data_IF_542060356755
#
_entry.id   IF_542060356755
#
_cell.length_a   1.000
_cell.length_b   1.000
_cell.length_c   1.000
_cell.angle_alpha   90.00
_cell.angle_beta   90.00
_cell.angle_gamma   90.00
#
_symmetry.space_group_name_H-M   'P 1'
#
loop_
_entity.id
_entity.type
_entity.pdbx_description
1 polymer ?
#
# COMPACT_ATOMS: atom_id res chain seq x y z
N UNK A 1 5.93 19.57 -22.01
CA UNK A 1 5.60 18.80 -20.72
C UNK A 1 6.22 17.88 -20.06
N UNK A 2 6.18 17.78 -18.60
CA UNK A 2 6.09 16.51 -18.05
C UNK A 2 5.50 15.21 -18.00
N UNK A 3 6.25 14.51 -18.21
CA UNK A 3 5.11 12.86 -18.53
C UNK A 3 5.19 11.82 -17.12
N UNK A 4 4.61 11.39 -16.78
CA UNK A 4 3.89 10.59 -15.80
C UNK A 4 3.86 9.20 -16.27
N UNK A 5 4.31 7.62 -15.91
CA UNK A 5 3.66 6.61 -16.52
C UNK A 5 3.42 5.99 -14.79
N UNK A 6 2.48 5.66 -15.24
CA UNK A 6 1.63 4.73 -13.58
C UNK A 6 1.49 3.52 -14.28
N UNK A 7 1.85 2.66 -13.26
CA UNK A 7 1.49 0.97 -13.06
C UNK A 7 0.67 1.05 -12.29
N UNK A 8 -0.45 0.19 -11.83
CA UNK A 8 -1.37 0.00 -10.59
C UNK A 8 -2.62 0.91 -10.35
N UNK A 9 -2.81 1.68 -11.75
CA UNK A 9 -3.86 2.73 -11.21
C UNK A 9 -5.22 2.13 -11.41
N UNK A 10 -5.40 1.02 -11.48
CA UNK A 10 -6.82 0.32 -10.87
C UNK A 10 -6.73 -0.33 -9.64
N UNK A 11 -5.54 -0.25 -8.91
CA UNK A 11 -5.03 -0.78 -7.91
C UNK A 11 -5.51 0.16 -6.56
N UNK A 12 -5.62 -0.45 -5.19
CA UNK A 12 -6.08 0.17 -3.85
C UNK A 12 -5.19 1.80 -3.73
N UNK A 13 -3.72 1.43 -3.98
CA UNK A 13 -3.32 2.60 -3.60
C UNK A 13 -2.73 3.09 -5.03
N UNK A 14 -2.81 2.87 -6.11
CA UNK A 14 -2.20 3.09 -6.84
C UNK A 14 -3.42 4.54 -8.30
N UNK A 15 -4.73 3.76 -7.63
CA UNK A 15 -5.99 4.16 -8.09
C UNK A 15 -6.20 5.32 -7.27
N UNK A 16 -5.93 5.69 -5.86
CA UNK A 16 -6.18 6.97 -4.97
C UNK A 16 -4.96 8.12 -5.31
N UNK A 17 -3.46 7.00 -5.58
CA UNK A 17 -2.69 8.16 -5.76
C UNK A 17 -3.05 9.02 -7.30
N UNK A 18 -3.61 7.87 -8.12
CA UNK A 18 -3.93 8.64 -9.54
C UNK A 18 -4.93 9.71 -9.64
N UNK A 19 -5.64 9.60 -8.33
CA UNK A 19 -7.19 10.59 -8.06
C UNK A 19 -6.58 11.69 -7.36
N UNK A 20 -5.11 11.73 -6.83
CA UNK A 20 -4.27 12.91 -6.10
C UNK A 20 -3.82 14.16 -7.49
N UNK A 21 -2.85 12.52 -8.00
CA UNK A 21 -2.11 13.62 -8.94
C UNK A 21 -2.86 14.46 -10.00
N UNK A 22 -3.69 13.27 -10.62
CA UNK A 22 -4.63 13.91 -11.80
C UNK A 22 -5.68 15.05 -11.34
N UNK A 23 -5.61 15.15 -10.05
CA UNK A 23 -6.50 16.78 -9.44
C UNK A 23 -5.59 17.28 -9.29
N UNK A 24 -4.57 17.79 -8.87
CA UNK A 24 -3.51 18.39 -8.79
C UNK A 24 -2.68 18.52 -9.93
N UNK A 25 -2.51 18.13 -10.83
CA UNK A 25 -1.87 18.57 -12.15
C UNK A 25 -2.80 18.15 -13.51
N UNK A 26 -3.95 18.45 -13.64
CA UNK A 26 -4.75 18.60 -14.97
C UNK A 26 -4.02 18.32 -16.15
N UNK A 27 -2.86 19.05 -16.35
CA UNK A 27 -2.08 18.94 -17.18
C UNK A 27 -1.03 18.03 -17.39
N UNK A 28 -0.70 17.51 -16.21
CA UNK A 28 0.23 16.40 -16.38
C UNK A 28 -0.31 15.25 -17.51
N UNK A 29 0.79 15.10 -18.15
CA UNK A 29 0.62 14.01 -19.51
C UNK A 29 1.01 12.85 -18.52
N UNK A 30 -0.30 11.88 -18.52
CA UNK A 30 -0.25 10.52 -17.60
C UNK A 30 -0.14 9.74 -18.74
N UNK A 31 0.39 8.52 -18.47
CA UNK A 31 0.07 7.07 -19.30
C UNK A 31 0.07 6.24 -18.08
N UNK A 32 -0.88 5.16 -18.45
CA UNK A 32 -1.41 4.51 -17.37
C UNK A 32 -1.54 3.04 -18.42
N UNK A 33 -0.49 1.82 -17.49
CA UNK A 33 -0.55 0.34 -18.20
C UNK A 33 -1.87 0.03 -17.09
N UNK A 34 -2.35 -0.92 -18.02
CA UNK A 34 -4.05 -1.81 -17.72
C UNK A 34 -3.75 -2.65 -18.30
N UNK A 35 -4.41 -3.69 -17.63
CA UNK A 35 -4.06 -5.05 -18.06
C UNK A 35 -4.97 -5.91 -19.02
N UNK A 36 -6.15 -4.63 -19.28
CA UNK A 36 -7.22 -5.38 -20.18
C UNK A 36 -8.08 -3.92 -20.28
N UNK A 37 -9.09 -4.59 -20.94
CA UNK A 37 -10.17 -3.17 -22.05
C UNK A 37 -10.84 -2.72 -20.31
N UNK A 38 -11.04 -3.70 -19.49
CA UNK A 38 -12.18 -3.75 -18.66
C UNK A 38 -11.81 -2.34 -17.82
N UNK A 39 -10.36 -2.83 -17.19
CA UNK A 39 -9.67 -1.79 -16.35
C UNK A 39 -9.45 -0.40 -16.87
N UNK A 40 -9.21 -0.59 -18.53
CA UNK A 40 -8.64 0.90 -18.84
C UNK A 40 -9.89 1.49 -19.19
N UNK A 41 -11.34 0.71 -19.49
CA UNK A 41 -12.70 1.43 -19.05
C UNK A 41 -12.88 2.31 -17.83
N UNK A 42 -12.32 1.89 -16.99
CA UNK A 42 -12.72 2.09 -15.33
C UNK A 42 -11.42 3.54 -15.61
N UNK A 43 -10.49 3.46 -15.65
CA UNK A 43 -9.77 4.98 -15.71
C UNK A 43 -10.42 5.50 -16.97
N UNK A 44 -10.67 5.46 -18.80
CA UNK A 44 -11.23 6.13 -19.31
C UNK A 44 -12.29 7.03 -19.02
N UNK A 45 -13.26 6.16 -18.46
CA UNK A 45 -14.39 7.03 -17.76
C UNK A 45 -14.57 8.05 -16.67
N UNK A 46 -13.24 8.22 -16.20
CA UNK A 46 -13.02 8.94 -15.25
C UNK A 46 -11.94 10.11 -15.42
N UNK A 47 -11.24 9.87 -16.11
CA UNK A 47 -9.72 10.60 -16.80
C UNK A 47 -9.61 10.18 -18.23
N UNK A 48 -10.24 11.13 -19.47
CA UNK A 48 -10.65 10.71 -20.41
C UNK A 48 -8.94 11.08 -21.29
N UNK A 49 -8.32 11.70 -20.62
CA UNK A 49 -7.18 12.28 -21.15
C UNK A 49 -6.31 11.32 -20.70
N UNK A 50 -6.05 10.78 -20.05
CA UNK A 50 -4.83 9.66 -19.37
C UNK A 50 -4.86 8.73 -21.10
N UNK A 51 -3.32 8.72 -21.61
CA UNK A 51 -2.95 7.41 -22.21
C UNK A 51 -3.28 6.07 -21.51
N UNK A 52 -3.51 5.34 -22.15
CA UNK A 52 -3.93 3.53 -21.81
C UNK A 52 -3.02 3.27 -22.43
N UNK A 53 -2.20 2.43 -21.92
CA UNK A 53 -1.39 1.27 -22.73
C UNK A 53 -1.50 -0.40 -22.37
N UNK A 54 -2.03 -0.81 -22.82
CA UNK A 54 -2.28 -2.29 -22.50
C UNK A 54 -0.89 -3.28 -22.38
N UNK A 55 -0.92 -3.92 -21.52
CA UNK A 55 0.05 -5.31 -21.21
C UNK A 55 -0.04 -5.38 -19.56
N UNK A 56 1.40 -6.21 -18.92
CA UNK A 56 1.42 -6.99 -17.85
C UNK A 56 2.31 -6.80 -17.39
N UNK A 57 2.70 -6.62 -15.80
CA UNK A 57 4.09 -6.73 -15.26
C UNK A 57 5.12 -7.92 -15.96
N UNK A 58 4.74 -8.80 -16.61
CA UNK A 58 5.72 -9.18 -17.65
C UNK A 58 5.93 -8.61 -19.14
N UNK A 59 5.50 -8.03 -19.45
CA UNK A 59 5.77 -6.99 -20.79
C UNK A 59 6.36 -6.47 -20.81
N UNK A 60 8.06 -6.59 -20.47
CA UNK A 60 9.37 -6.13 -20.42
C UNK A 60 9.84 -4.83 -21.47
N UNK A 61 9.35 -5.18 -22.54
CA UNK A 61 9.99 -4.19 -23.72
C UNK A 61 8.72 -3.31 -23.59
N UNK A 62 7.40 -3.74 -23.11
CA UNK A 62 6.17 -2.07 -23.25
C UNK A 62 6.78 -1.40 -21.79
N UNK A 63 7.40 -1.96 -20.74
CA UNK A 63 7.66 -1.06 -19.34
C UNK A 63 8.88 -0.26 -19.33
N UNK A 64 9.84 -0.96 -20.55
CA UNK A 64 10.85 -0.46 -20.53
C UNK A 64 10.72 0.63 -21.64
N UNK A 65 9.88 0.84 -22.38
CA UNK A 65 9.55 1.86 -24.04
C UNK A 65 8.76 2.90 -23.18
N UNK A 66 7.84 2.63 -22.00
CA UNK A 66 7.12 3.62 -21.85
C UNK A 66 7.73 4.26 -20.94
N UNK A 67 8.70 4.07 -19.63
CA UNK A 67 9.70 4.20 -18.99
C UNK A 67 10.39 5.18 -19.72
N UNK A 68 11.15 5.27 -20.64
CA UNK A 68 11.79 5.45 -21.54
C UNK A 68 11.44 7.17 -22.19
N UNK A 69 10.15 7.08 -22.25
CA UNK A 69 9.10 8.24 -22.49
C UNK A 69 9.08 9.14 -21.24
N UNK A 70 8.99 8.32 -19.85
CA UNK A 70 8.09 9.09 -18.99
C UNK A 70 9.75 9.86 -18.34
N UNK A 71 9.16 11.13 -17.60
CA UNK A 71 10.03 11.92 -16.80
C UNK A 71 10.27 11.17 -15.40
N UNK A 72 8.57 10.94 -14.97
CA UNK A 72 8.38 10.33 -13.56
C UNK A 72 7.64 9.07 -13.61
N UNK A 73 8.06 7.61 -12.94
CA UNK A 73 7.46 6.61 -13.24
C UNK A 73 7.20 6.45 -11.95
N UNK A 74 5.58 6.34 -11.43
CA UNK A 74 4.80 5.92 -10.24
C UNK A 74 4.76 4.21 -10.33
N UNK A 75 5.43 3.26 -9.56
CA UNK A 75 4.94 1.88 -9.48
C UNK A 75 4.60 1.96 -8.04
N UNK A 76 3.19 1.24 -8.81
CA UNK A 76 2.31 0.98 -7.33
C UNK A 76 1.46 -0.52 -7.95
N UNK A 77 1.68 -1.30 -8.79
CA UNK A 77 1.36 -2.17 -9.54
C UNK A 77 1.56 -3.81 -8.20
N UNK A 78 3.04 -3.73 -7.91
CA UNK A 78 3.39 -4.93 -7.45
C UNK A 78 4.78 -4.81 -6.70
N UNK A 79 4.84 -4.66 -5.12
CA UNK A 79 5.71 -4.68 -4.58
C UNK A 79 7.15 -5.96 -5.10
N UNK A 80 6.61 -6.75 -4.77
CA UNK A 80 7.41 -8.25 -5.58
C UNK A 80 7.57 -8.68 -6.82
N UNK A 81 7.28 -7.94 -7.95
CA UNK A 81 7.51 -7.84 -9.16
C UNK A 81 9.07 -7.74 -9.55
N UNK A 82 9.77 -8.37 -9.22
CA UNK A 82 11.46 -7.89 -9.48
C UNK A 82 11.76 -7.56 -11.03
N UNK A 83 11.02 -8.34 -12.24
CA UNK A 83 11.63 -8.01 -13.47
C UNK A 83 10.41 -6.58 -14.05
N UNK A 84 9.53 -6.42 -13.60
CA UNK A 84 9.09 -5.14 -14.03
C UNK A 84 9.88 -4.13 -13.24
N UNK A 85 10.07 -4.00 -12.35
CA UNK A 85 10.66 -3.01 -11.59
C UNK A 85 12.58 -2.80 -12.42
N UNK A 86 12.92 -4.02 -12.75
CA UNK A 86 14.28 -3.93 -13.26
C UNK A 86 13.76 -2.81 -14.80
N UNK A 87 12.79 -3.26 -15.40
CA UNK A 87 12.54 -3.08 -16.75
C UNK A 87 12.03 -1.46 -16.79
N UNK A 88 11.35 -0.90 -15.49
CA UNK A 88 10.75 0.38 -15.63
C UNK A 88 12.85 1.27 -15.46
N UNK A 89 13.59 0.87 -14.68
CA UNK A 89 14.59 1.22 -14.15
C UNK A 89 15.77 1.26 -15.44
N UNK A 90 15.28 0.44 -16.01
CA UNK A 90 16.13 -0.15 -17.47
C UNK A 90 16.13 1.30 -18.66
N UNK A 91 14.29 1.66 -18.60
CA UNK A 91 13.61 2.42 -19.70
C UNK A 91 14.04 3.86 -18.97
N UNK A 92 14.13 4.14 -17.93
CA UNK A 92 14.64 5.49 -17.77
C UNK A 92 15.60 5.78 -17.65
N UNK A 93 16.84 5.06 -17.44
CA UNK A 93 18.24 4.68 -17.63
C UNK A 93 18.35 5.19 -19.32
N UNK A 94 17.68 4.72 -19.96
CA UNK A 94 18.06 5.42 -21.32
C UNK A 94 17.85 7.00 -21.67
N UNK A 95 17.04 7.60 -20.93
CA UNK A 95 16.96 9.08 -21.10
C UNK A 95 18.27 9.60 -21.07
N UNK A 96 18.35 10.60 -21.85
CA UNK A 96 19.49 11.42 -21.56
C UNK A 96 19.36 12.91 -20.13
N UNK A 97 18.09 12.88 -19.85
CA UNK A 97 17.82 14.00 -18.65
C UNK A 97 17.25 13.24 -17.32
N UNK A 98 17.25 13.57 -16.17
CA UNK A 98 17.47 13.09 -14.70
C UNK A 98 15.61 12.86 -14.98
N UNK A 99 15.63 11.77 -14.23
CA UNK A 99 14.08 11.31 -14.56
C UNK A 99 14.04 10.50 -13.12
N UNK A 100 12.85 10.40 -12.63
CA UNK A 100 12.21 9.93 -11.33
C UNK A 100 11.29 8.13 -11.29
N UNK A 101 11.79 7.56 -10.35
CA UNK A 101 10.97 6.50 -10.23
C UNK A 101 10.49 6.78 -8.33
N UNK A 102 9.60 6.50 -8.14
CA UNK A 102 8.42 6.28 -7.33
C UNK A 102 7.90 4.96 -7.22
N UNK A 103 8.99 4.30 -6.21
CA UNK A 103 7.98 2.29 -6.16
C UNK A 103 7.40 2.59 -4.55
N UNK A 104 6.46 1.33 -4.68
CA UNK A 104 5.19 1.32 -3.63
C UNK A 104 5.95 0.24 -3.46
N UNK A 105 6.51 0.03 -2.15
CA UNK A 105 7.16 -1.64 -1.32
C UNK A 105 5.67 -1.65 -0.13
N UNK A 106 6.54 -1.85 1.15
CA UNK A 106 5.46 -2.37 2.17
C UNK A 106 6.68 -2.30 3.56
N UNK A 107 5.87 -2.08 4.49
CA UNK A 107 6.36 -2.54 5.90
C UNK A 107 6.22 -4.19 6.54
N UNK A 108 5.61 -4.58 5.72
CA UNK A 108 5.64 -5.98 5.63
C UNK A 108 7.50 -6.57 5.78
N UNK A 109 8.50 -5.51 4.95
CA UNK A 109 9.53 -6.35 5.33
C UNK A 109 10.50 -5.77 6.77
N UNK A 110 9.25 -5.79 7.68
CA UNK A 110 10.12 -5.27 9.08
C UNK A 110 9.28 -6.54 9.92
N UNK A 111 8.99 -7.54 9.74
CA UNK A 111 8.29 -9.01 9.65
C UNK A 111 9.32 -10.18 9.90
N UNK A 112 10.50 -9.63 9.16
CA UNK A 112 11.53 -10.85 9.02
C UNK A 112 11.16 -11.76 10.16
N UNK A 113 11.83 -11.02 11.65
CA UNK A 113 12.51 -11.60 12.85
C UNK A 113 10.71 -12.18 13.37
N UNK A 114 9.61 -12.10 13.31
CA UNK A 114 8.57 -13.00 13.54
C UNK A 114 8.66 -13.98 12.56
N UNK A 115 8.87 -13.98 11.67
CA UNK A 115 8.96 -15.20 10.58
C UNK A 115 9.98 -16.26 10.95
N UNK A 116 10.91 -15.32 11.45
CA UNK A 116 12.22 -16.89 11.40
C UNK A 116 12.01 -17.18 12.73
N UNK A 117 11.56 -15.89 13.92
CA UNK A 117 11.59 -16.86 15.22
C UNK A 117 10.11 -17.60 15.66
N UNK A 118 9.45 -17.71 15.04
CA UNK A 118 8.28 -18.01 15.20
C UNK A 118 7.16 -17.32 16.02
N UNK A 119 7.32 -15.72 16.74
CA UNK A 119 6.64 -15.57 17.43
C UNK A 119 5.44 -14.31 17.73
N UNK A 120 4.72 -15.40 16.76
CA UNK A 120 3.81 -15.00 16.09
C UNK A 120 2.23 -14.30 17.42
N UNK A 121 1.65 -13.31 17.32
CA UNK A 121 0.46 -13.04 18.37
C UNK A 121 1.78 -12.09 19.61
N UNK A 122 2.94 -12.34 19.34
CA UNK A 122 3.68 -11.49 20.38
C UNK A 122 4.06 -10.18 20.12
N UNK A 123 4.05 -9.82 21.36
CA UNK A 123 5.02 -7.94 21.08
C UNK A 123 6.04 -7.49 20.70
N UNK A 124 6.42 -6.75 20.19
CA UNK A 124 7.76 -6.55 19.75
C UNK A 124 8.13 -4.84 20.18
N UNK A 125 8.95 -4.45 21.16
CA UNK A 125 9.56 -3.33 21.16
C UNK A 125 10.53 -2.79 20.00
N UNK A 126 11.04 -3.61 18.91
CA UNK A 126 11.67 -2.70 17.55
C UNK A 126 10.48 -1.74 17.32
N UNK A 127 11.09 -0.42 16.53
CA UNK A 127 10.62 0.20 15.78
C UNK A 127 11.92 0.61 15.24
N UNK A 128 11.58 0.44 13.05
CA UNK A 128 12.14 0.90 12.56
C UNK A 128 11.78 2.62 12.19
N UNK A 129 13.31 3.69 11.36
CA UNK A 129 12.48 4.81 11.21
C UNK A 129 13.41 5.03 9.95
N UNK A 130 12.28 5.77 9.61
CA UNK A 130 13.04 6.88 8.00
C UNK A 130 14.41 7.48 7.98
N UNK A 131 14.93 7.88 8.98
CA UNK A 131 15.74 9.13 9.01
C UNK A 131 16.74 8.63 9.65
N UNK A 132 17.08 8.81 10.63
CA UNK A 132 18.50 8.37 11.25
C UNK A 132 18.86 7.21 11.33
N UNK A 133 17.45 6.25 11.42
CA UNK A 133 17.29 4.84 11.21
C UNK A 133 17.65 3.62 9.87
N UNK A 134 17.59 5.29 9.17
CA UNK A 134 17.87 4.70 7.54
C UNK A 134 18.32 3.60 7.08
N UNK A 135 19.73 3.74 7.83
CA UNK A 135 21.01 2.52 7.28
C UNK A 135 20.24 1.15 7.67
N UNK A 136 19.94 0.63 8.74
CA UNK A 136 19.01 -0.27 8.90
C UNK A 136 18.34 -0.76 7.71
N UNK A 137 17.05 0.19 7.62
CA UNK A 137 16.43 -0.36 6.75
C UNK A 137 16.60 -0.40 5.63
N UNK A 138 17.65 -0.20 5.01
CA UNK A 138 18.32 -0.28 3.92
C UNK A 138 19.26 -1.87 3.32
N UNK A 139 19.47 -2.35 4.41
CA UNK A 139 20.58 -3.07 5.03
C UNK A 139 19.71 -4.42 5.98
N UNK A 140 18.37 -4.09 5.63
CA UNK A 140 17.34 -5.65 6.33
C UNK A 140 17.93 -7.28 5.70
N UNK A 141 18.05 -8.22 6.41
CA UNK A 141 18.60 -9.44 5.83
C UNK A 141 17.43 -9.69 4.20
N UNK A 142 18.46 -10.82 3.40
CA UNK A 142 17.75 -10.84 2.31
C UNK A 142 16.28 -11.80 1.90
N UNK A 143 16.22 -12.62 3.33
CA UNK A 143 15.32 -13.04 3.26
C UNK A 143 13.43 -12.07 3.87
N UNK A 144 13.86 -10.94 4.29
CA UNK A 144 12.51 -10.06 4.10
C UNK A 144 11.74 -9.82 3.68
N UNK A 145 10.42 -9.51 3.14
CA UNK A 145 9.77 -9.28 2.42
C UNK A 145 10.07 -8.41 1.51
N UNK A 146 9.63 -8.22 0.16
CA UNK A 146 9.96 -6.92 -1.04
C UNK A 146 11.75 -6.72 -0.90
N UNK A 147 12.37 -7.38 -0.27
CA UNK A 147 13.66 -6.92 -0.17
C UNK A 147 14.25 -7.12 -1.35
N UNK A 148 13.83 -8.59 -2.33
CA UNK A 148 14.81 -8.53 -3.31
C UNK A 148 14.43 -7.59 -4.76
N UNK A 149 13.65 -6.50 -4.71
CA UNK A 149 12.62 -5.61 -5.36
C UNK A 149 13.60 -4.28 -4.96
N UNK A 150 13.18 -4.33 -3.70
CA UNK A 150 13.71 -2.81 -2.70
C UNK A 150 15.43 -2.74 -2.76
N UNK A 151 16.15 -4.09 -3.42
CA UNK A 151 17.63 -3.67 -3.66
C UNK A 151 17.79 -3.71 -5.20
N UNK A 152 16.93 -3.80 -6.23
CA UNK A 152 17.24 -3.44 -7.25
C UNK A 152 16.66 -2.16 -7.15
N UNK A 153 15.85 -1.49 -6.88
CA UNK A 153 15.47 0.29 -6.96
C UNK A 153 16.01 0.88 -6.10
N UNK A 154 16.70 0.79 -5.07
CA UNK A 154 18.17 1.49 -4.45
C UNK A 154 19.64 1.30 -5.21
N UNK A 155 19.79 -0.17 -6.07
CA UNK A 155 21.00 0.05 -6.73
C UNK A 155 20.49 0.94 -7.84
N UNK A 156 19.36 1.46 -8.36
CA UNK A 156 19.24 2.38 -9.46
C UNK A 156 20.23 3.30 -9.49
N UNK A 157 20.34 4.24 -8.84
CA UNK A 157 20.85 5.60 -8.92
C UNK A 157 22.59 5.38 -9.05
N UNK A 158 22.87 4.15 -8.80
CA UNK A 158 24.27 3.79 -9.05
C UNK A 158 24.68 3.09 -10.49
N UNK A 159 23.64 1.98 -10.73
CA UNK A 159 23.29 1.70 -12.38
C UNK A 159 23.41 3.11 -13.12
N UNK A 160 22.76 3.87 -13.19
CA UNK A 160 22.70 5.31 -13.88
C UNK A 160 22.74 6.54 -13.01
N UNK A 161 24.21 6.84 -12.48
CA UNK A 161 24.95 8.17 -11.85
C UNK A 161 23.76 9.36 -12.35
N UNK A 162 23.15 10.00 -11.62
CA UNK A 162 22.76 11.25 -11.98
C UNK A 162 21.61 11.22 -12.97
N UNK A 163 21.17 10.12 -13.47
CA UNK A 163 20.37 10.40 -14.30
C UNK A 163 19.25 9.65 -13.48
N UNK A 164 19.19 8.30 -12.84
CA UNK A 164 17.76 7.85 -12.14
C UNK A 164 17.48 8.37 -10.91
N UNK A 165 16.75 8.75 -9.82
CA UNK A 165 16.25 8.99 -9.31
C UNK A 165 15.49 8.15 -8.17
N UNK A 166 15.62 7.35 -7.17
CA UNK A 166 14.40 6.99 -6.48
C UNK A 166 14.12 6.98 -5.30
N UNK A 167 12.91 6.73 -5.33
CA UNK A 167 12.01 7.15 -3.91
C UNK A 167 11.25 5.30 -3.66
N UNK A 168 11.58 5.29 -2.27
CA UNK A 168 10.70 3.90 -1.70
C UNK A 168 9.67 4.30 -1.00
N UNK A 169 8.37 3.71 -0.79
CA UNK A 169 7.03 4.36 -0.45
C UNK A 169 6.93 2.69 0.29
N UNK A 170 7.06 2.90 1.73
CA UNK A 170 6.58 1.88 2.23
C UNK A 170 5.39 2.48 3.43
N UNK A 171 4.00 1.88 2.86
CA UNK A 171 2.71 1.75 3.94
C UNK A 171 2.84 0.65 4.74
N UNK A 172 2.26 0.87 5.62
CA UNK A 172 2.18 -0.10 7.01
C UNK A 172 0.55 -0.84 6.46
N UNK A 173 -0.29 -0.91 7.39
CA UNK A 173 -1.73 -1.26 7.35
C UNK A 173 -2.24 -0.05 7.26
N UNK A 174 -2.87 -0.84 5.53
CA UNK A 174 -3.59 0.76 5.12
C UNK A 174 -4.97 0.23 5.00
N UNK A 175 -5.59 1.48 5.37
CA UNK A 175 -7.20 1.77 5.64
C UNK A 175 -7.78 2.26 4.98
N UNK A 176 -9.33 2.13 4.92
CA UNK A 176 -10.06 3.94 4.63
C UNK A 176 -10.85 3.38 2.88
N UNK A 177 -11.97 4.56 2.62
CA UNK A 177 -12.32 3.74 1.44
C UNK A 177 -11.59 4.83 0.13
N UNK A 178 -11.02 4.31 -0.87
CA UNK A 178 -9.92 4.51 -2.23
C UNK A 178 -10.96 5.59 -2.56
N UNK A 179 -10.52 6.22 -3.46
CA UNK A 179 -11.02 6.83 -4.38
C UNK A 179 -10.78 6.80 -5.87
N UNK A 180 -9.91 6.31 -5.88
CA UNK A 180 -9.80 5.54 -7.26
C UNK A 180 -10.62 4.97 -8.41
N UNK A 181 -10.03 4.87 -9.65
CA UNK A 181 -10.85 4.43 -10.45
C UNK A 181 -11.64 2.83 -10.48
N UNK A 182 -11.23 1.84 -9.83
CA UNK A 182 -11.62 0.52 -9.72
C UNK A 182 -11.41 0.07 -8.32
N UNK A 183 -10.66 -0.58 -7.93
CA UNK A 183 -10.31 -1.39 -6.82
C UNK A 183 -10.29 0.02 -5.63
N UNK A 184 -11.35 -0.30 -4.78
CA UNK A 184 -11.73 0.78 -3.60
C UNK A 184 -11.49 0.30 -2.23
N UNK A 185 -11.01 -1.13 -1.81
CA UNK A 185 -10.99 -1.66 -0.46
C UNK A 185 -9.48 -2.24 -0.52
N UNK A 186 -9.24 -1.78 0.79
CA UNK A 186 -8.12 -2.35 1.26
C UNK A 186 -8.08 -4.17 1.56
N UNK A 187 -7.04 -4.23 2.36
CA UNK A 187 -6.94 -5.87 2.59
C UNK A 187 -7.24 -6.58 3.90
N UNK A 188 -6.11 -6.08 5.04
CA UNK A 188 -5.88 -6.93 6.25
C UNK A 188 -6.77 -6.75 7.22
N UNK A 189 -7.72 -5.47 7.33
CA UNK A 189 -8.59 -5.57 8.41
C UNK A 189 -9.50 -5.79 7.70
N UNK A 190 -10.31 -5.86 6.76
CA UNK A 190 -11.16 -5.93 5.56
C UNK A 190 -11.71 -7.45 5.72
N UNK A 191 -10.56 -8.79 5.56
CA UNK A 191 -10.05 -9.72 5.65
C UNK A 191 -10.88 -10.29 6.95
N UNK A 192 -10.17 -9.85 7.72
CA UNK A 192 -10.04 -9.83 9.24
C UNK A 192 -11.71 -9.84 9.61
N UNK A 193 -12.18 -8.54 9.41
CA UNK A 193 -13.59 -8.59 9.76
C UNK A 193 -14.91 -9.33 8.51
N UNK A 194 -13.93 -9.89 7.45
CA UNK A 194 -14.84 -11.06 6.86
C UNK A 194 -15.09 -12.21 7.59
N UNK A 195 -13.48 -12.79 7.62
CA UNK A 195 -13.32 -13.94 8.55
C UNK A 195 -13.99 -13.97 9.77
N UNK A 196 -14.35 -12.95 10.60
CA UNK A 196 -15.18 -13.05 11.97
C UNK A 196 -16.37 -12.89 11.77
N UNK A 197 -17.17 -12.45 10.46
CA UNK A 197 -18.56 -12.32 10.42
C UNK A 197 -18.88 -14.14 9.57
N UNK A 198 -17.89 -14.57 9.13
CA UNK A 198 -18.27 -15.50 8.32
C UNK A 198 -18.08 -17.08 9.42
N UNK A 199 -17.18 -16.88 10.45
CA UNK A 199 -16.76 -17.45 11.81
C UNK A 199 -18.56 -17.42 12.77
N UNK A 200 -19.12 -16.29 12.75
CA UNK A 200 -19.94 -15.34 14.06
C UNK A 200 -18.81 -15.41 15.20
N UNK A 201 -17.24 -15.40 14.87
CA UNK A 201 -16.98 -14.95 16.27
C UNK A 201 -15.42 -13.99 16.00
N UNK A 202 -14.94 -13.46 16.72
CA UNK A 202 -14.29 -12.92 16.59
C UNK A 202 -12.67 -14.12 17.22
N UNK A 203 -11.78 -13.18 16.83
CA UNK A 203 -10.02 -14.14 16.67
C UNK A 203 -9.02 -13.51 16.86
N UNK A 204 -8.16 -13.45 17.77
CA UNK A 204 -6.82 -13.35 17.57
C UNK A 204 -5.69 -14.27 17.14
N UNK A 205 -4.39 -13.77 16.46
CA UNK A 205 -3.69 -15.22 15.95
C UNK A 205 -2.45 -14.80 17.46
N UNK A 206 -2.46 -15.98 18.35
CA UNK A 206 -1.91 -16.65 19.50
C UNK A 206 -2.33 -15.52 20.93
N UNK A 207 -1.14 -14.54 20.56
CA UNK A 207 -1.38 -13.56 22.47
C UNK A 207 -2.39 -12.54 21.74
N UNK A 208 -2.40 -11.95 20.40
CA UNK A 208 -2.93 -10.90 19.65
C UNK A 208 -2.67 -9.54 20.18
N UNK A 209 -0.99 -9.37 20.76
CA UNK A 209 0.08 -8.48 21.35
C UNK A 209 0.68 -7.89 20.06
N UNK A 210 0.59 -8.50 18.95
CA UNK A 210 1.54 -7.95 18.21
C UNK A 210 1.18 -6.70 17.15
N UNK A 211 1.62 -5.58 16.87
CA UNK A 211 1.39 -4.40 17.01
C UNK A 211 2.23 -4.18 15.45
N UNK A 212 1.07 -3.41 14.76
CA UNK A 212 1.54 -2.51 13.09
C UNK A 212 1.17 -1.37 13.13
N UNK A 213 2.05 -0.80 12.31
CA UNK A 213 1.68 0.80 12.44
C UNK A 213 0.45 0.73 11.03
N UNK A 214 -0.27 2.06 11.31
CA UNK A 214 -1.22 2.19 10.11
C UNK A 214 -1.68 3.52 9.74
N UNK A 215 -1.99 3.68 8.60
CA UNK A 215 -2.30 4.12 7.73
C UNK A 215 -3.63 4.61 6.55
N UNK A 216 -4.10 5.96 6.63
CA UNK A 216 -5.56 5.53 5.76
C UNK A 216 -5.21 5.99 4.46
N UNK A 217 -5.87 5.44 3.43
CA UNK A 217 -5.02 5.73 2.09
C UNK A 217 -4.76 6.95 0.83
N UNK A 218 -6.10 7.72 1.80
CA UNK A 218 -6.07 9.15 1.34
C UNK A 218 -4.63 9.94 1.95
N UNK A 219 -3.97 9.70 3.21
CA UNK A 219 -3.43 10.22 3.93
C UNK A 219 -1.99 9.96 2.99
N UNK A 220 -1.71 8.30 2.57
CA UNK A 220 -0.38 7.96 2.25
C UNK A 220 -0.52 8.55 0.79
N UNK A 221 -1.75 8.62 -0.41
CA UNK A 221 -1.34 9.35 -1.33
C UNK A 221 -0.99 10.80 -1.66
N UNK A 222 -1.57 11.47 -0.36
CA UNK A 222 -0.63 12.19 -0.21
C UNK A 222 0.87 12.62 0.20
N UNK A 223 1.37 11.69 0.39
CA UNK A 223 2.59 11.26 0.21
C UNK A 223 3.52 10.63 -0.78
N UNK A 224 2.84 10.47 -2.03
CA UNK A 224 2.98 9.89 -3.23
C UNK A 224 2.67 11.01 -4.02
N UNK A 225 1.73 12.14 -4.05
CA UNK A 225 1.69 13.27 -4.82
C UNK A 225 2.82 14.38 -4.02
N UNK A 226 2.94 14.42 -2.77
CA UNK A 226 4.51 15.35 -2.64
C UNK A 226 5.94 14.79 -3.22
N UNK A 227 5.93 13.53 -3.34
CA UNK A 227 6.60 13.29 -4.49
C UNK A 227 7.07 13.27 -5.85
N UNK A 228 5.96 13.01 -6.70
CA UNK A 228 5.74 13.68 -7.57
C UNK A 228 5.71 15.06 -7.99
N UNK A 229 5.29 15.82 -7.06
CA UNK A 229 5.44 17.31 -6.72
C UNK A 229 6.79 17.76 -6.51
N UNK A 230 7.81 17.03 -6.06
CA UNK A 230 9.10 17.13 -6.29
C UNK A 230 10.01 16.68 -7.42
N UNK A 231 9.22 15.86 -7.93
CA UNK A 231 10.39 15.44 -9.04
C UNK A 231 10.15 16.40 -10.25
N UNK A 232 8.79 16.77 -10.11
CA UNK A 232 8.36 18.20 -11.17
C UNK A 232 9.10 19.37 -10.87
N UNK A 233 9.65 19.27 -9.53
CA UNK A 233 10.54 20.45 -9.08
C UNK A 233 12.15 20.15 -9.20
N UNK A 234 12.54 19.51 -10.05
CA UNK A 234 13.73 18.90 -10.34
C UNK A 234 14.09 17.74 -8.81
N UNK A 235 13.46 16.91 -8.23
CA UNK A 235 13.31 16.37 -6.43
C UNK A 235 13.31 17.17 -5.73
N UNK A 236 13.27 18.18 -5.39
CA UNK A 236 13.45 19.36 -4.09
C UNK A 236 11.45 19.24 -3.43
N UNK A 237 11.23 19.11 -2.69
CA UNK A 237 12.47 19.25 -1.27
C UNK A 237 13.08 18.24 -0.67
N UNK A 238 12.42 16.88 -1.90
CA UNK A 238 12.55 15.52 -1.44
C UNK A 238 13.86 14.85 -1.28
N UNK A 239 14.33 13.63 -0.52
CA UNK A 239 15.55 13.09 -0.79
C UNK A 239 15.36 11.71 -1.68
N UNK A 240 16.50 11.33 -2.28
CA UNK A 240 16.38 10.04 -3.28
C UNK A 240 17.39 9.57 -3.03
N UNK A 241 17.31 8.26 -3.65
CA UNK A 241 18.27 6.77 -3.65
C UNK A 241 18.65 6.61 -2.49
N UNK A 242 19.83 6.83 -1.66
CA UNK A 242 20.09 5.54 -0.52
C UNK A 242 19.10 6.84 0.92
N UNK A 243 18.66 8.06 0.97
CA UNK A 243 18.28 8.92 1.30
C UNK A 243 17.02 8.77 0.92
N UNK A 244 16.56 8.06 -0.09
CA UNK A 244 14.86 7.96 -0.79
C UNK A 244 13.82 7.21 -0.24
N UNK A 245 14.18 6.88 1.52
CA UNK A 245 13.39 5.75 1.39
C UNK A 245 12.07 6.87 2.56
N UNK A 246 10.49 5.90 2.56
CA UNK A 246 9.93 6.95 3.43
C UNK A 246 8.48 6.23 3.61
N UNK A 247 8.90 5.93 5.31
CA UNK A 247 7.46 5.21 5.89
C UNK A 247 6.37 5.84 6.02
N UNK A 248 5.15 5.77 5.96
CA UNK A 248 3.92 6.40 6.05
C UNK A 248 2.43 6.12 6.82
N UNK A 249 2.81 6.31 7.93
CA UNK A 249 2.20 5.91 9.24
C UNK A 249 1.52 6.83 9.99
N UNK A 250 0.62 6.72 10.50
CA UNK A 250 -0.42 7.74 11.63
C UNK A 250 -1.07 6.72 12.62
N UNK A 251 -0.19 6.15 13.64
CA UNK A 251 0.03 5.44 15.11
C UNK A 251 -0.28 4.00 14.98
N UNK A 252 0.05 3.46 15.98
CA UNK A 252 -0.21 1.65 15.76
C UNK A 252 -1.44 1.28 15.92
N UNK A 253 -1.29 -0.06 15.83
CA UNK A 253 -2.57 -0.99 16.27
C UNK A 253 -2.47 -2.01 16.87
N UNK A 254 -3.36 -2.87 17.62
CA UNK A 254 -2.50 -3.96 17.95
C UNK A 254 -3.66 -5.07 17.23
N UNK A 255 -3.11 -5.85 16.97
CA UNK A 255 -4.07 -6.87 16.32
C UNK A 255 -5.59 -7.72 17.23
N UNK A 256 -5.19 -7.90 18.42
CA UNK A 256 -6.11 -8.32 19.67
C UNK A 256 -7.16 -7.30 19.90
N UNK A 257 -6.89 -5.84 19.78
CA UNK A 257 -7.84 -4.90 19.90
C UNK A 257 -8.15 -4.64 18.89
N UNK A 258 -8.20 -4.46 17.70
CA UNK A 258 -8.48 -4.42 15.85
C UNK A 258 -9.71 -5.53 16.45
N UNK A 259 -9.87 -7.22 16.56
CA UNK A 259 -10.31 -8.12 16.36
C UNK A 259 -11.44 -7.96 17.59
N UNK A 260 -11.33 -7.66 18.93
CA UNK A 260 -12.08 -6.84 19.63
C UNK A 260 -13.07 -6.05 19.06
N UNK A 261 -12.59 -4.66 18.64
CA UNK A 261 -13.58 -4.01 17.83
C UNK A 261 -14.43 -4.53 16.54
N UNK A 262 -13.74 -5.39 16.00
CA UNK A 262 -14.99 -6.15 14.90
C UNK A 262 -15.81 -6.80 15.64
N UNK A 263 -15.55 -7.66 16.49
CA UNK A 263 -16.49 -9.07 16.94
C UNK A 263 -17.37 -7.85 18.00
N UNK A 264 -17.04 -6.47 18.66
CA UNK A 264 -18.34 -5.93 19.19
C UNK A 264 -19.34 -5.44 18.47
N UNK A 265 -18.48 -4.70 17.48
CA UNK A 265 -19.10 -4.18 15.96
C UNK A 265 -19.96 -4.76 15.11
N UNK A 266 -19.90 -6.04 15.23
CA UNK A 266 -20.75 -7.12 15.04
C UNK A 266 -21.68 -7.42 15.49
N UNK A 267 -21.76 -7.67 17.06
CA UNK A 267 -22.94 -7.74 17.68
C UNK A 267 -23.22 -6.60 17.86
N UNK A 268 -22.99 -5.64 17.90
CA UNK A 268 -23.94 -4.26 18.08
C UNK A 268 -24.66 -3.61 16.46
N UNK A 269 -24.04 -4.36 15.95
CA UNK A 269 -25.20 -4.28 14.33
C UNK A 269 -25.97 -5.83 14.16
N UNK A 270 -25.42 -6.71 15.33
CA UNK A 270 -26.30 -8.06 15.02
C UNK A 270 -26.20 -9.16 14.19
N UNK A 271 -24.99 -8.87 13.60
CA UNK A 271 -24.77 -9.99 12.69
C UNK A 271 -23.77 -11.09 12.83
N UNK A 272 -23.25 -11.27 14.66
CA UNK A 272 -22.67 -12.17 14.65
C UNK A 272 -23.24 -12.02 16.35
N UNK A 273 -23.39 -13.55 17.02
CA UNK A 273 -24.37 -13.59 18.16
C UNK A 273 -23.16 -13.25 19.86
N UNK A 274 -22.21 -13.14 19.36
CA UNK A 274 -21.10 -12.93 20.60
C UNK A 274 -19.88 -12.21 19.94
N UNK A 275 -19.42 -11.16 21.14
CA UNK A 275 -18.02 -10.55 21.40
C UNK A 275 -17.02 -10.97 21.49
N UNK A 276 -17.27 -12.24 22.08
CA UNK A 276 -16.13 -13.61 22.53
C UNK A 276 -14.97 -13.62 21.38
N UNK A 277 -13.55 -13.84 21.70
CA UNK A 277 -12.58 -13.84 20.74
C UNK A 277 -11.75 -14.89 20.60
N UNK A 278 -11.59 -15.74 20.40
CA UNK A 278 -10.99 -17.11 20.01
C UNK A 278 -9.33 -16.28 20.03
N UNK A 279 -8.98 -17.52 20.37
CA UNK A 279 -7.60 -17.73 20.26
C UNK A 279 -6.98 -18.49 19.54
N UNK A 280 -6.56 -18.05 18.31
CA UNK A 280 -6.30 -19.48 17.18
C UNK A 280 -4.76 -19.37 16.47
N UNK A 281 -4.22 -20.68 16.05
CA UNK A 281 -2.65 -21.11 15.87
C UNK A 281 -2.71 -19.86 14.20
N UNK A 282 -1.36 -19.93 14.47
CA UNK A 282 -0.72 -19.27 12.89
C UNK A 282 -1.51 -20.00 11.03
N UNK A 283 -1.45 -21.76 11.93
CA UNK A 283 -2.18 -22.57 10.57
C UNK A 283 -3.62 -21.93 10.11
N UNK A 284 -4.33 -22.34 11.51
CA UNK A 284 -5.75 -21.74 11.53
C UNK A 284 -5.99 -20.09 10.96
N UNK A 285 -5.31 -19.39 11.21
CA UNK A 285 -5.44 -17.78 10.22
C UNK A 285 -4.75 -18.06 9.02
N UNK A 286 -4.19 -18.72 8.72
CA UNK A 286 -3.70 -19.09 7.00
C UNK A 286 -4.81 -20.08 6.76
N UNK A 287 -5.74 -20.87 7.22
CA UNK A 287 -6.74 -21.48 6.36
C UNK A 287 -8.14 -20.08 6.21
N UNK A 288 -7.94 -19.19 7.18
CA UNK A 288 -9.05 -18.30 7.14
C UNK A 288 -9.14 -17.29 6.16
N UNK A 289 -7.01 -16.89 5.70
CA UNK A 289 -7.37 -16.07 4.29
C UNK A 289 -5.76 -16.27 4.07
N UNK A 290 -5.11 -16.67 2.94
CA UNK A 290 -3.83 -16.64 2.32
C UNK A 290 -3.26 -15.46 2.82
N UNK A 291 -1.85 -16.15 3.35
CA UNK A 291 -1.26 -15.00 4.62
C UNK A 291 -1.76 -14.59 5.40
N UNK A 292 -3.13 -15.34 6.36
CA UNK A 292 -3.15 -14.75 7.66
C UNK A 292 -2.38 -14.49 9.20
N UNK A 293 -1.45 -15.67 9.05
CA UNK A 293 -0.86 -15.25 10.25
C UNK A 293 0.31 -14.52 9.52
N UNK A 294 0.60 -14.03 8.74
CA UNK A 294 1.74 -12.93 8.46
C UNK A 294 0.69 -11.44 8.59
N UNK A 295 -0.79 -11.41 8.10
CA UNK A 295 -1.48 -10.43 7.80
C UNK A 295 -1.71 -9.98 9.41
N UNK A 296 -2.52 -10.60 10.30
CA UNK A 296 -2.34 -10.94 11.75
C UNK A 296 -1.94 -11.15 12.44
N UNK A 297 -0.66 -12.17 12.47
CA UNK A 297 0.37 -12.73 13.87
C UNK A 297 1.34 -11.69 13.67
N UNK A 298 2.18 -11.20 13.18
CA UNK A 298 3.46 -10.02 13.20
C UNK A 298 3.38 -8.77 13.36
N UNK A 299 4.52 -8.31 14.22
CA UNK A 299 4.84 -7.11 14.15
C UNK A 299 5.66 -6.61 12.62
N UNK A 300 4.83 -4.86 12.40
CA UNK A 300 5.15 -3.99 11.72
C UNK A 300 5.33 -2.75 11.82
N UNK A 301 6.36 -2.53 12.76
CA UNK A 301 6.38 -0.61 13.68
C UNK A 301 7.83 0.09 13.04
N UNK A 302 7.16 1.13 12.49
CA UNK A 302 7.97 2.61 12.21
C UNK A 302 7.42 3.54 12.45
N UNK A 303 8.78 4.58 12.10
CA UNK A 303 8.13 5.87 12.27
C UNK A 303 8.49 6.70 11.05
N UNK A 304 7.57 7.43 10.59
CA UNK A 304 7.59 8.32 9.46
C UNK A 304 7.69 9.60 9.95
N UNK A 305 9.49 9.96 9.47
CA UNK A 305 10.03 11.32 9.74
C UNK A 305 10.25 11.85 8.70
N UNK A 306 10.62 11.26 8.10
CA UNK A 306 11.39 11.90 6.29
C UNK A 306 10.17 12.24 5.81
N UNK A 307 8.75 12.10 5.19
CA UNK A 307 7.95 12.64 4.67
C UNK A 307 6.99 14.11 5.55
N UNK A 308 7.24 14.09 7.03
CA UNK A 308 6.81 14.96 8.49
C UNK A 308 7.87 16.23 7.84
N UNK A 309 9.12 15.85 7.82
CA UNK A 309 10.25 16.68 7.67
C UNK A 309 10.40 17.35 6.07
N UNK A 310 10.09 17.18 5.50
CA UNK A 310 10.41 17.45 4.20
C UNK A 310 9.28 18.18 3.37
N UNK A 311 8.01 17.20 3.64
CA UNK A 311 6.92 17.77 2.96
C UNK A 311 5.81 18.70 3.81
N UNK A 312 6.20 18.52 5.35
CA UNK A 312 4.94 19.02 5.82
C UNK A 312 3.75 18.17 5.90
N UNK A 313 4.11 17.09 6.03
CA UNK A 313 3.02 16.14 5.54
C UNK A 313 2.46 15.77 7.24
N UNK A 314 1.34 15.54 7.22
CA UNK A 314 0.06 15.36 8.53
C UNK A 314 -1.03 14.19 8.08
N UNK A 315 -1.14 13.55 8.50
CA UNK A 315 -2.65 12.45 8.74
C UNK A 315 -3.54 13.44 8.95
N UNK A 316 -4.44 13.36 8.65
CA UNK A 316 -5.68 13.80 8.65
C UNK A 316 -7.13 13.01 8.81
N UNK A 317 -7.15 12.14 7.93
CA UNK A 317 -8.73 11.45 8.04
C UNK A 317 -8.47 10.77 9.07
N UNK A 318 -9.99 9.90 9.14
CA UNK A 318 -10.22 9.28 10.30
C UNK A 318 -9.34 8.13 10.58
N UNK A 319 -9.75 7.65 11.73
CA UNK A 319 -8.73 6.80 12.49
C UNK A 319 -9.39 5.70 12.20
N UNK A 320 -8.64 4.35 12.05
CA UNK A 320 -9.17 2.63 11.94
C UNK A 320 -10.46 2.32 12.49
N UNK A 321 -10.33 2.96 14.04
CA UNK A 321 -11.18 2.57 15.06
C UNK A 321 -12.89 2.85 14.33
N UNK A 322 -12.62 4.50 14.26
CA UNK A 322 -13.71 4.91 13.91
C UNK A 322 -14.18 4.59 12.34
N UNK A 323 -13.42 4.17 11.67
CA UNK A 323 -14.13 3.09 9.95
C UNK A 323 -14.38 1.62 10.58
N UNK A 324 -14.38 1.29 11.75
CA UNK A 324 -14.61 -0.17 11.96
C UNK A 324 -16.09 -0.55 11.65
N UNK A 325 -16.98 0.15 11.84
CA UNK A 325 -18.41 0.09 11.29
C UNK A 325 -18.46 -0.07 9.87
N UNK A 326 -17.88 0.94 9.27
CA UNK A 326 -18.02 1.22 7.63
C UNK A 326 -17.41 -0.06 7.08
N UNK A 327 -16.18 -0.31 7.69
CA UNK A 327 -15.42 -1.76 7.34
C UNK A 327 -16.54 -3.38 7.60
N UNK A 328 -16.74 -3.39 8.57
CA UNK A 328 -17.71 -4.38 9.05
C UNK A 328 -19.31 -4.21 8.35
N UNK A 329 -19.62 -3.08 8.35
CA UNK A 329 -21.15 -2.69 7.42
C UNK A 329 -20.82 -3.17 5.66
N UNK A 330 -19.51 -3.08 5.07
CA UNK A 330 -19.06 -3.45 3.53
C UNK A 330 -18.98 -4.82 3.14
N UNK A 331 -17.98 -5.79 4.85
CA UNK A 331 -18.16 -6.89 4.60
C UNK A 331 -18.99 -7.89 4.33
N UNK A 332 -20.37 -7.25 5.42
CA UNK A 332 -21.27 -7.84 5.57
C UNK A 332 -22.69 -7.59 4.23
N UNK A 333 -22.27 -6.73 4.01
CA UNK A 333 -23.04 -6.66 2.58
C UNK A 333 -22.27 -7.89 1.06
N UNK A 334 -21.34 -7.59 1.33
CA UNK A 334 -20.65 -8.58 0.34
C UNK A 334 -20.94 -9.68 0.67
N UNK A 335 -21.02 -10.03 2.04
CA UNK A 335 -21.46 -11.93 2.31
C UNK A 335 -22.81 -12.04 2.25
N UNK A 336 -23.64 -10.83 2.12
CA UNK A 336 -24.94 -11.03 1.87
C UNK A 336 -25.83 -10.99 3.07
N UNK A 337 -24.86 -10.92 4.39
CA UNK A 337 -25.74 -10.50 5.23
C UNK A 337 -26.69 -9.23 5.86
N UNK A 338 -26.40 -8.15 5.19
CA UNK A 338 -27.16 -7.25 5.10
C UNK A 338 -27.85 -6.54 3.43
N UNK A 339 -29.04 -6.46 3.46
CA UNK A 339 -29.13 -5.80 2.24
C UNK A 339 -28.34 -4.36 1.82
N UNK A 340 -28.25 -4.39 0.56
CA UNK A 340 -27.55 -3.02 0.05
C UNK A 340 -28.63 -1.83 0.19
N UNK A 341 -27.86 -0.62 -0.06
CA UNK A 341 -29.23 0.61 -0.16
C UNK A 341 -30.47 0.30 -1.14
N UNK A 342 -29.97 -0.31 -2.15
CA UNK A 342 -30.59 -0.07 -3.23
C UNK A 342 -31.51 -1.36 -3.58
N UNK A 343 -30.94 -2.56 -3.01
CA UNK A 343 -31.99 -3.43 -2.69
C UNK A 343 -32.94 -3.47 -1.11
N UNK A 344 -32.54 -2.21 -0.28
CA UNK A 344 -33.47 -1.89 0.51
C UNK A 344 -34.52 -0.72 0.45
N UNK A 345 -34.17 -0.15 -0.73
CA UNK A 345 -35.13 0.54 -1.62
C UNK A 345 -36.02 -0.17 -2.37
N UNK A 346 -35.12 -1.25 -3.14
CA UNK A 346 -36.36 -2.00 -3.88
C UNK A 346 -37.37 -2.85 -3.47
N UNK A 347 -37.47 -3.20 -1.99
CA UNK A 347 -38.11 -3.72 -1.09
C UNK A 347 -37.81 -5.41 -0.53
#
# INVERSE_FOLDING_TARGET
MAKLFITGATGYIGGDALYVIANSYPDLEITALVRNSDKGAKIATQYPKIRLVYGTLDSTELLTTEASSADIVLHCADADHQPAASALIAGLGQKPTKSFLIHTSGTGILCFEDYSTKTYGMPSSKIYDDWDGISEVTHLPDDATHRDVDKVVLAASEMYPGNVSTAIVCPPCIYGPGRGPDNRKSVQVYRMARAALQRGKGFHVMGGMNTWTQIHVQDLSDVFLALVTAALQDGRPATWNSEGYYFAENGELAWGEIAKGIAKTAVDKKLIKTDDIDKISPDEADKLTTMGSYLWGMNSRCKAIRAKKLFGWEPKQKSLEQLLPDIVDLEARELGLIKGHAEQAAG
#
